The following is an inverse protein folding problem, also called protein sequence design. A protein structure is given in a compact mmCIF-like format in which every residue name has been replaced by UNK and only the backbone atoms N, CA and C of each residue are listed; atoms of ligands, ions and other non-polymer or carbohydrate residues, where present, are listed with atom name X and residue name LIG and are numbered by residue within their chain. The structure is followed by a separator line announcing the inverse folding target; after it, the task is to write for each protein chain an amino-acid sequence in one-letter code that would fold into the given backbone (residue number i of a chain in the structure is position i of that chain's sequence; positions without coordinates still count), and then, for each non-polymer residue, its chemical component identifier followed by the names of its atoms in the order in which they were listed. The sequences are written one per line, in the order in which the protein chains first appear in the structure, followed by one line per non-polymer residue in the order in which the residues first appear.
data_IF_002140940462
#
_entry.id   IF_002140940462
#
_cell.length_a   1.000
_cell.length_b   1.000
_cell.length_c   1.000
_cell.angle_alpha   90.00
_cell.angle_beta   90.00
_cell.angle_gamma   90.00
#
_symmetry.space_group_name_H-M   'P 1'
#
loop_
_entity.id
_entity.type
_entity.pdbx_description
1 polymer ?
#
# COMPACT_ATOMS: atom_id res chain seq x y z
N UNK A 1 -30.07 -5.20 -6.86
CA UNK A 1 -28.52 -5.21 -7.84
C UNK A 1 -27.47 -5.73 -6.85
N UNK A 2 -27.41 -6.68 -7.35
CA UNK A 2 -26.09 -7.41 -5.86
C UNK A 2 -24.62 -6.98 -6.55
N UNK A 3 -23.96 -6.35 -6.22
CA UNK A 3 -22.91 -5.38 -6.47
C UNK A 3 -21.66 -6.27 -5.79
N UNK A 4 -21.06 -7.31 -6.60
CA UNK A 4 -19.70 -7.94 -6.34
C UNK A 4 -19.04 -7.26 -6.22
N UNK A 5 -18.25 -7.39 -5.38
CA UNK A 5 -16.62 -6.37 -4.74
C UNK A 5 -15.70 -6.45 -5.85
N UNK A 6 -15.74 -6.72 -6.86
CA UNK A 6 -15.23 -7.20 -8.70
C UNK A 6 -15.86 -6.11 -9.50
N UNK A 7 -16.67 -5.01 -8.62
CA UNK A 7 -16.63 -3.73 -9.44
C UNK A 7 -15.25 -3.24 -9.32
N UNK A 8 -14.89 -2.88 -10.70
CA UNK A 8 -12.97 -2.87 -11.05
C UNK A 8 -13.46 -1.19 -10.75
N UNK A 9 -12.16 -0.55 -9.96
CA UNK A 9 -11.90 0.54 -9.98
C UNK A 9 -11.69 1.43 -11.55
N UNK A 10 -11.24 0.29 -12.12
CA UNK A 10 -10.61 0.55 -13.46
C UNK A 10 -12.26 0.96 -14.19
N UNK A 11 -13.70 0.60 -14.21
CA UNK A 11 -14.84 0.73 -14.61
C UNK A 11 -15.09 2.58 -14.39
N UNK A 12 -14.77 2.99 -13.26
CA UNK A 12 -15.11 4.62 -12.48
C UNK A 12 -13.91 5.25 -12.72
N UNK A 13 -12.14 4.68 -12.66
CA UNK A 13 -11.10 5.82 -13.37
C UNK A 13 -10.83 5.13 -14.58
N UNK A 14 -11.77 5.91 -16.15
CA UNK A 14 -11.20 5.18 -17.10
C UNK A 14 -10.23 5.17 -17.79
N UNK A 15 -10.09 4.13 -18.53
CA UNK A 15 -8.88 3.16 -19.20
C UNK A 15 -7.69 3.91 -19.13
N UNK A 16 -7.33 4.79 -18.65
CA UNK A 16 -5.47 5.64 -18.82
C UNK A 16 -5.26 5.63 -17.64
N UNK A 17 -5.60 5.50 -16.59
CA UNK A 17 -4.36 4.92 -15.26
C UNK A 17 -4.66 4.03 -14.13
N UNK A 18 -4.09 2.82 -14.36
CA UNK A 18 -3.73 1.71 -13.94
C UNK A 18 -3.26 2.77 -12.17
N UNK A 19 -3.70 2.72 -11.15
CA UNK A 19 -3.28 3.01 -10.00
C UNK A 19 -2.61 1.69 -9.11
N UNK A 20 -1.62 1.74 -9.13
CA UNK A 20 -0.91 0.33 -8.37
C UNK A 20 -1.74 0.82 -6.53
N UNK A 21 -2.62 -0.05 -6.26
CA UNK A 21 -3.34 0.22 -5.27
C UNK A 21 -2.35 0.04 -3.64
N UNK A 22 -1.26 -0.46 -4.14
CA UNK A 22 -0.04 -1.01 -3.12
C UNK A 22 1.12 0.16 -2.49
N UNK A 23 0.76 1.45 -4.14
CA UNK A 23 1.31 2.81 -3.69
C UNK A 23 1.29 3.78 -3.63
N UNK A 24 -0.50 3.98 -3.22
CA UNK A 24 -1.12 5.31 -3.00
C UNK A 24 -1.17 5.92 -2.14
N UNK A 25 -0.37 6.56 -1.66
CA UNK A 25 0.31 7.91 -0.33
C UNK A 25 -1.50 8.08 -0.07
N UNK A 26 -1.54 8.62 1.14
CA UNK A 26 -2.58 9.23 2.28
C UNK A 26 -2.99 10.41 1.22
N UNK A 27 -2.06 10.94 0.81
CA UNK A 27 -2.77 12.54 0.13
C UNK A 27 -3.54 11.53 -1.08
N UNK A 28 -2.93 10.68 -1.80
CA UNK A 28 -3.57 10.10 -3.40
C UNK A 28 -4.99 9.90 -2.98
N UNK A 29 -5.41 9.01 -1.80
CA UNK A 29 -6.44 8.50 -1.42
C UNK A 29 -7.39 9.72 -1.25
N UNK A 30 -7.35 10.88 -1.15
CA UNK A 30 -8.30 11.90 -0.96
C UNK A 30 -8.66 12.43 -1.86
N UNK A 31 -7.70 12.80 -2.85
CA UNK A 31 -7.75 12.80 -4.42
C UNK A 31 -8.22 12.00 -5.21
N UNK A 32 -8.17 10.60 -5.03
CA UNK A 32 -8.80 9.59 -5.53
C UNK A 32 -10.60 10.07 -5.51
N UNK A 33 -10.83 9.85 -3.60
CA UNK A 33 -12.45 9.73 -3.56
C UNK A 33 -13.11 11.39 -4.18
N UNK A 34 -11.87 12.35 -4.64
CA UNK A 34 -12.60 13.24 -5.21
C UNK A 34 -12.91 13.38 -6.11
N UNK A 35 -11.79 12.83 -6.98
CA UNK A 35 -12.38 12.07 -8.67
C UNK A 35 -13.54 11.34 -8.80
N UNK A 36 -13.65 10.57 -7.86
CA UNK A 36 -14.68 8.91 -8.17
C UNK A 36 -16.28 9.99 -7.96
N UNK A 37 -16.04 10.84 -6.95
CA UNK A 37 -16.91 11.57 -6.47
C UNK A 37 -17.56 12.42 -7.44
N UNK A 38 -16.73 13.18 -8.04
CA UNK A 38 -16.96 14.33 -9.03
C UNK A 38 -17.56 13.55 -10.68
N UNK A 39 -17.15 12.35 -10.79
CA UNK A 39 -17.13 11.30 -11.90
C UNK A 39 -18.85 10.93 -11.86
N UNK A 40 -19.12 10.15 -10.25
CA UNK A 40 -20.28 9.66 -10.18
C UNK A 40 -21.37 10.64 -10.26
N UNK A 41 -20.98 11.70 -9.68
CA UNK A 41 -21.87 12.88 -9.18
C UNK A 41 -22.22 13.69 -10.83
N UNK A 42 -21.64 13.71 -12.08
CA UNK A 42 -22.06 13.61 -13.47
C UNK A 42 -23.19 13.15 -14.04
N UNK A 43 -22.89 11.88 -13.28
CA UNK A 43 -24.10 10.37 -13.88
C UNK A 43 -25.53 10.47 -13.22
N UNK A 44 -25.34 11.49 -12.20
CA UNK A 44 -26.54 11.28 -11.27
C UNK A 44 -27.96 12.81 -12.34
N UNK A 45 -28.94 12.22 -11.99
CA UNK A 45 -30.27 13.53 -12.21
C UNK A 45 -30.26 14.76 -11.20
N UNK A 46 -29.88 15.78 -11.97
CA UNK A 46 -29.43 16.53 -10.52
C UNK A 46 -30.73 16.69 -9.42
N UNK A 47 -31.96 16.71 -9.98
CA UNK A 47 -32.95 15.90 -9.16
C UNK A 47 -32.76 15.02 -8.11
N UNK A 48 -32.09 14.49 -8.26
CA UNK A 48 -31.49 12.64 -7.37
C UNK A 48 -30.98 13.34 -6.44
N UNK A 49 -29.51 14.25 -6.34
CA UNK A 49 -28.29 14.30 -6.12
C UNK A 49 -28.35 14.46 -4.98
N UNK A 50 -29.59 15.34 -3.91
CA UNK A 50 -29.29 15.67 -2.76
C UNK A 50 -29.30 13.95 -1.78
N UNK A 51 -29.90 12.77 -2.23
CA UNK A 51 -30.27 11.75 -1.08
C UNK A 51 -29.33 10.90 -1.74
N UNK A 52 -28.85 10.97 -2.94
CA UNK A 52 -28.14 9.57 -3.82
C UNK A 52 -26.40 10.14 -3.34
N UNK A 53 -26.31 11.07 -3.36
CA UNK A 53 -24.87 11.51 -3.00
C UNK A 53 -24.68 11.58 -1.62
N UNK A 54 -25.36 11.45 -0.75
CA UNK A 54 -25.15 11.36 0.43
C UNK A 54 -25.17 9.66 1.04
N UNK A 55 -26.12 8.99 0.24
CA UNK A 55 -25.79 7.16 0.35
C UNK A 55 -24.47 7.22 0.20
N UNK A 56 -24.11 7.46 -1.05
CA UNK A 56 -22.52 6.98 -1.80
C UNK A 56 -21.52 7.70 -1.02
N UNK A 57 -21.62 8.81 -0.42
CA UNK A 57 -20.82 9.03 0.62
C UNK A 57 -20.54 8.40 1.70
N UNK A 58 -21.63 8.07 2.61
CA UNK A 58 -21.79 7.59 3.33
C UNK A 58 -21.29 6.06 3.46
N UNK A 59 -21.45 5.73 2.53
CA UNK A 59 -21.29 4.08 1.72
C UNK A 59 -19.72 3.68 1.79
N UNK A 60 -19.12 5.27 1.13
CA UNK A 60 -17.49 5.30 0.91
C UNK A 60 -16.87 5.45 2.05
N UNK A 61 -17.23 6.30 3.33
CA UNK A 61 -16.21 6.16 4.30
C UNK A 61 -16.90 5.10 5.20
N UNK A 62 -18.04 4.53 4.95
CA UNK A 62 -18.08 2.56 5.67
C UNK A 62 -17.45 1.88 5.35
N UNK A 63 -17.28 1.88 3.70
CA UNK A 63 -15.93 1.07 3.14
C UNK A 63 -14.64 1.33 3.56
N UNK A 64 -14.33 2.35 3.60
CA UNK A 64 -12.82 3.29 4.20
C UNK A 64 -12.76 2.54 5.55
N UNK A 65 -13.58 2.68 6.44
CA UNK A 65 -13.39 2.31 7.89
C UNK A 65 -13.54 0.89 8.08
N UNK A 66 -13.94 0.28 7.31
CA UNK A 66 -14.10 -1.38 7.10
C UNK A 66 -12.62 -1.62 6.36
N UNK A 67 -12.19 -1.27 5.12
CA UNK A 67 -10.74 -1.44 4.83
C UNK A 67 -10.26 -0.94 6.08
N UNK A 68 -9.92 -0.27 7.05
CA UNK A 68 -8.98 0.07 7.52
C UNK A 68 -9.31 -0.64 8.95
N UNK A 69 -10.21 -1.85 9.23
CA UNK A 69 -10.29 -2.12 10.22
C UNK A 69 -10.18 -3.97 9.50
N UNK A 70 -9.93 -4.10 8.67
CA UNK A 70 -9.31 -5.22 7.78
C UNK A 70 -7.81 -5.47 8.49
N UNK A 71 -7.62 -6.62 8.87
CA UNK A 71 -6.04 -7.16 9.59
C UNK A 71 -5.00 -7.00 8.40
N UNK A 72 -5.01 -6.75 7.22
CA UNK A 72 -4.31 -6.35 6.03
C UNK A 72 -4.04 -4.91 5.45
N UNK A 73 -5.01 -3.78 6.09
CA UNK A 73 -4.77 -2.54 6.04
C UNK A 73 -3.81 -1.92 6.86
N UNK A 74 -2.86 -1.01 6.39
CA UNK A 74 -2.23 -0.29 6.68
C UNK A 74 -1.36 -0.14 8.34
N UNK A 75 -1.42 -1.09 9.21
CA UNK A 75 -0.84 -1.11 10.75
C UNK A 75 -0.45 -1.99 10.70
N UNK A 76 0.58 -2.80 10.00
CA UNK A 76 1.38 -4.21 10.25
C UNK A 76 1.96 -4.00 12.15
N UNK A 77 1.53 -4.58 12.76
CA UNK A 77 1.46 -4.72 14.07
C UNK A 77 2.64 -5.65 14.42
N UNK A 78 3.68 -5.71 13.81
CA UNK A 78 5.11 -5.98 13.90
C UNK A 78 5.97 -5.06 13.96
N UNK A 79 6.45 -4.67 15.17
CA UNK A 79 8.04 -4.08 15.09
C UNK A 79 9.09 -4.30 14.70
N UNK A 80 9.26 -5.43 14.14
CA UNK A 80 10.62 -6.21 13.60
C UNK A 80 10.37 -5.81 11.82
N UNK A 81 10.55 -5.79 11.98
CA UNK A 81 11.36 -5.25 10.72
C UNK A 81 11.36 -6.66 9.15
N UNK A 82 11.49 -6.97 9.88
CA UNK A 82 11.61 -8.65 9.38
C UNK A 82 10.36 -9.18 8.67
N UNK A 83 9.14 -9.02 9.61
CA UNK A 83 7.82 -9.54 9.54
C UNK A 83 6.88 -8.47 8.63
N UNK A 84 7.92 -7.71 8.74
CA UNK A 84 6.61 -6.05 7.68
C UNK A 84 7.18 -6.79 6.44
N UNK A 85 8.49 -7.26 5.37
CA UNK A 85 9.27 -7.13 4.46
C UNK A 85 8.75 -8.43 4.33
N UNK A 86 8.60 -9.78 5.16
CA UNK A 86 7.55 -10.64 4.44
C UNK A 86 6.52 -10.61 4.56
N UNK A 87 5.34 -9.72 5.37
CA UNK A 87 4.38 -10.29 4.75
C UNK A 87 4.02 -9.07 3.32
N UNK A 88 5.24 -7.85 3.44
CA UNK A 88 4.72 -7.15 1.67
C UNK A 88 5.18 -8.42 0.81
N UNK A 89 5.74 -9.96 0.81
CA UNK A 89 6.16 -10.47 -0.11
C UNK A 89 7.76 -10.30 -0.59
N UNK A 90 8.35 -9.72 -0.09
CA UNK A 90 9.73 -9.44 -0.38
C UNK A 90 10.17 -10.59 0.27
N UNK A 91 11.71 -10.81 -0.83
CA UNK A 91 12.85 -12.19 -0.30
C UNK A 91 13.45 -11.69 1.10
N UNK A 92 13.56 -12.19 1.96
CA UNK A 92 14.04 -11.28 3.02
C UNK A 92 15.52 -12.85 3.51
N UNK A 93 16.73 -12.24 3.85
CA UNK A 93 17.29 -13.32 4.65
C UNK A 93 18.02 -12.63 6.76
N UNK A 94 16.88 -13.54 7.41
CA UNK A 94 17.60 -13.06 8.74
C UNK A 94 18.90 -13.49 9.30
N UNK A 95 20.08 -13.04 9.58
CA UNK A 95 21.41 -13.91 9.92
C UNK A 95 22.06 -13.01 11.62
N UNK A 96 20.80 -11.98 11.89
CA UNK A 96 20.96 -11.42 13.12
C UNK A 96 21.42 -12.46 14.03
N UNK A 97 20.63 -13.50 14.60
CA UNK A 97 21.19 -14.49 15.91
C UNK A 97 22.77 -15.10 15.65
N UNK A 98 23.40 -14.61 14.45
CA UNK A 98 24.82 -15.47 14.11
C UNK A 98 25.48 -13.95 14.00
N UNK A 99 25.54 -12.76 14.35
CA UNK A 99 26.28 -12.00 14.36
C UNK A 99 25.87 -11.23 12.78
N UNK A 100 24.83 -11.20 12.17
CA UNK A 100 24.82 -10.63 10.74
C UNK A 100 24.18 -9.70 11.01
N UNK A 101 23.46 -9.23 9.30
CA UNK A 101 22.11 -8.35 9.64
C UNK A 101 21.26 -9.35 8.79
N UNK A 102 19.73 -8.31 9.09
CA UNK A 102 18.63 -8.34 7.85
C UNK A 102 19.21 -7.82 6.47
N UNK A 103 18.68 -8.95 5.78
CA UNK A 103 18.58 -8.22 4.62
C UNK A 103 17.57 -8.70 3.35
N UNK A 104 17.55 -7.85 3.05
CA UNK A 104 16.20 -7.96 1.86
C UNK A 104 16.88 -7.53 0.33
N UNK A 105 16.41 -8.45 -0.54
CA UNK A 105 16.67 -8.34 -1.90
C UNK A 105 15.52 -7.11 -2.45
N UNK A 106 16.62 -6.23 -3.32
CA UNK A 106 15.73 -5.44 -4.10
C UNK A 106 14.90 -6.01 -5.00
N UNK A 107 13.57 -5.36 -5.10
CA UNK A 107 12.16 -5.42 -6.31
C UNK A 107 11.82 -4.24 -6.13
N UNK A 108 11.48 -4.08 -7.10
CA UNK A 108 10.59 -2.69 -7.41
C UNK A 108 9.71 -2.35 -6.54
N UNK A 109 9.41 -0.78 -6.00
CA UNK A 109 8.21 -0.65 -5.28
C UNK A 109 8.72 -0.85 -3.50
N UNK A 110 9.89 -1.18 -2.93
CA UNK A 110 10.52 -1.51 -2.38
C UNK A 110 11.29 -0.22 -1.06
N UNK A 111 11.22 0.79 -1.63
CA UNK A 111 12.14 1.65 -1.47
C UNK A 111 10.78 2.32 -0.10
N UNK A 112 9.88 2.77 -0.49
CA UNK A 112 8.52 3.32 0.37
C UNK A 112 8.51 2.34 1.86
N UNK A 113 9.03 1.30 1.31
CA UNK A 113 8.46 0.43 2.78
C UNK A 113 10.23 0.44 3.73
N UNK A 114 11.12 0.41 3.01
CA UNK A 114 12.23 0.73 3.69
C UNK A 114 12.68 2.33 3.85
N UNK A 115 11.73 3.50 3.34
CA UNK A 115 12.02 4.73 3.83
C UNK A 115 10.92 4.73 5.85
N UNK A 116 9.92 4.00 5.39
CA UNK A 116 8.67 3.72 6.39
C UNK A 116 9.62 3.16 7.47
N UNK A 117 10.46 2.32 7.60
CA UNK A 117 11.23 1.52 8.18
C UNK A 117 12.24 2.49 9.22
N UNK A 118 12.87 3.19 8.21
CA UNK A 118 13.69 4.43 8.43
C UNK A 118 13.54 5.51 9.77
N UNK A 119 12.10 5.49 9.06
CA UNK A 119 11.45 7.33 9.67
C UNK A 119 11.08 6.05 11.65
N UNK A 120 10.99 4.50 11.41
CA UNK A 120 10.31 4.04 12.83
C UNK A 120 12.27 3.75 13.12
N UNK A 121 13.01 4.08 12.79
CA UNK A 121 14.74 4.44 13.56
C UNK A 121 15.11 2.90 13.02
N UNK A 122 14.66 2.16 11.65
CA UNK A 122 15.56 1.50 11.57
C UNK A 122 16.95 1.74 10.42
N UNK A 123 17.85 1.53 10.93
CA UNK A 123 19.16 1.46 9.64
C UNK A 123 19.07 0.51 8.74
N UNK A 124 18.53 1.18 7.36
CA UNK A 124 18.92 0.40 5.97
C UNK A 124 19.95 0.83 4.82
N UNK A 125 21.05 0.18 4.36
CA UNK A 125 21.76 0.78 4.10
C UNK A 125 21.75 0.05 2.73
N UNK A 126 21.39 0.38 1.01
CA UNK A 126 21.47 -0.55 -0.31
C UNK A 126 22.74 -0.05 0.04
N UNK A 127 23.25 -1.58 -0.92
CA UNK A 127 24.43 -1.97 -2.13
C UNK A 127 23.88 -2.97 -3.48
N UNK A 128 24.52 -2.28 -3.88
CA UNK A 128 24.50 -2.58 -5.60
C UNK A 128 24.38 -4.42 -6.17
N UNK A 129 25.47 -4.71 -5.30
CA UNK A 129 26.20 -6.21 -5.38
C UNK A 129 25.62 -6.76 -4.14
N UNK A 130 24.99 -6.51 -3.32
CA UNK A 130 24.24 -7.24 -2.08
C UNK A 130 25.77 -7.97 -1.30
N UNK A 131 25.59 -9.19 -1.15
CA UNK A 131 26.08 -9.73 -0.29
C UNK A 131 26.41 -11.52 -0.23
N UNK A 132 27.04 -12.34 -0.10
CA UNK A 132 26.98 -14.10 -0.40
C UNK A 132 25.57 -14.19 0.19
N UNK A 133 24.99 -13.77 1.32
CA UNK A 133 23.52 -14.01 1.67
C UNK A 133 22.46 -13.47 0.53
N UNK A 134 22.55 -12.79 -0.40
CA UNK A 134 21.53 -12.38 -1.66
C UNK A 134 22.35 -12.91 -2.54
N UNK A 135 22.89 -13.47 -2.27
CA UNK A 135 23.94 -14.54 -4.41
C UNK A 135 23.85 -13.12 -4.65
N UNK A 136 24.78 -11.64 -4.29
CA UNK A 136 25.16 -10.92 -4.95
C UNK A 136 24.50 -10.15 -5.77
N UNK A 137 22.94 -10.39 -5.29
CA UNK A 137 21.87 -9.29 -5.86
C UNK A 137 21.75 -8.09 -5.59
N UNK A 138 21.35 -7.17 -5.81
CA UNK A 138 20.88 -5.51 -5.30
C UNK A 138 19.92 -5.79 -3.84
N UNK A 139 20.46 -5.16 -3.08
CA UNK A 139 19.88 -5.33 -1.40
C UNK A 139 20.25 -5.01 -0.40
N UNK A 140 18.70 -4.43 0.24
CA UNK A 140 19.30 -3.53 1.76
C UNK A 140 19.32 -4.74 2.27
N UNK A 141 20.79 -4.09 3.70
CA UNK A 141 20.66 -4.66 4.78
C UNK A 141 20.65 -3.26 5.82
N UNK A 142 20.42 -4.44 7.19
CA UNK A 142 19.92 -3.76 8.59
C UNK A 142 21.12 -3.16 9.18
N UNK A 143 21.63 -2.28 9.20
CA UNK A 143 22.95 -1.80 10.11
C UNK A 143 22.44 -1.51 11.79
N UNK A 144 23.19 -2.32 12.62
CA UNK A 144 23.41 -2.24 13.59
C UNK A 144 24.07 -0.97 14.55
#
# INVERSE_FOLDING_TARGET
VDFSPDIQLNSIVGENKRFDINNVKKDDISLIQEIAYEQYIQQVPLEKRSTEVKDVYEKTIFWLSELKNQPNSLENRSSDPKEVLISAGYEVYDKRDNGGCLWVVYQEGIEAIIDNLKENGHNFVFTENGSRTTKKQPSYYMKS
#
